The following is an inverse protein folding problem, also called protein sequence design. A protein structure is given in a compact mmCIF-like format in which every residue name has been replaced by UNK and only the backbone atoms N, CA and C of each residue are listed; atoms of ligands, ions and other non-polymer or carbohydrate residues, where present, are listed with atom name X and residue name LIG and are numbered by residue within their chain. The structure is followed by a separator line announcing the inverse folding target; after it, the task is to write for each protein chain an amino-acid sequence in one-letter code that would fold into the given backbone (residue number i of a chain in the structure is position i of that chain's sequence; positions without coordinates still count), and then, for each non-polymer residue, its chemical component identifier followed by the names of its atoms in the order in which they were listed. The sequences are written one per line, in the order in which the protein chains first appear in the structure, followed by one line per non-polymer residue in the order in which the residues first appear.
data_IF_514727071944
#
_entry.id   IF_514727071944
#
_cell.length_a   1.000
_cell.length_b   1.000
_cell.length_c   1.000
_cell.angle_alpha   90.00
_cell.angle_beta   90.00
_cell.angle_gamma   90.00
#
_symmetry.space_group_name_H-M   'P 1'
#
loop_
_entity.id
_entity.type
_entity.pdbx_description
1 polymer ?
#
# COMPACT_ATOMS: atom_id res chain seq x y z
N UNK A 1 -4.75 8.15 -30.15
CA UNK A 1 -3.46 7.02 -29.93
C UNK A 1 -2.53 7.73 -29.60
N UNK A 2 -1.86 7.84 -28.22
CA UNK A 2 -0.69 8.98 -27.85
C UNK A 2 0.76 8.09 -27.42
N UNK A 3 1.93 9.07 -27.71
CA UNK A 3 3.28 8.05 -27.44
C UNK A 3 3.04 9.10 -25.96
N UNK A 4 3.46 8.16 -25.31
CA UNK A 4 3.99 8.43 -23.46
C UNK A 4 5.44 7.88 -23.24
N UNK A 5 5.97 8.88 -22.49
CA UNK A 5 7.08 8.11 -21.32
C UNK A 5 6.56 8.16 -20.03
N UNK A 6 7.24 7.44 -19.55
CA UNK A 6 7.26 6.84 -18.05
C UNK A 6 8.29 7.05 -17.35
N UNK A 7 8.57 7.86 -16.62
CA UNK A 7 9.74 7.52 -15.96
C UNK A 7 9.38 6.98 -14.31
N UNK A 8 10.80 6.06 -13.97
CA UNK A 8 10.18 5.09 -13.12
C UNK A 8 9.51 4.54 -13.52
N UNK A 9 10.33 2.71 -13.40
CA UNK A 9 9.36 1.58 -13.53
C UNK A 9 9.40 0.27 -12.04
N UNK A 10 9.07 1.89 -10.94
CA UNK A 10 8.82 0.83 -10.09
C UNK A 10 7.02 0.65 -9.99
N UNK A 11 6.26 0.14 -8.95
CA UNK A 11 5.12 -0.02 -9.12
C UNK A 11 4.56 0.84 -9.88
N UNK A 12 3.89 1.72 -9.46
CA UNK A 12 2.83 3.13 -9.99
C UNK A 12 3.44 2.91 -11.75
N UNK A 13 4.83 2.87 -11.59
CA UNK A 13 5.38 3.14 -13.41
C UNK A 13 4.93 2.01 -14.15
N UNK A 14 5.01 0.96 -13.99
CA UNK A 14 4.99 -0.06 -14.49
C UNK A 14 3.90 -0.53 -14.56
N UNK A 15 2.96 -0.28 -13.50
CA UNK A 15 1.43 -0.64 -14.08
C UNK A 15 1.15 0.20 -14.67
N UNK A 16 1.47 1.80 -14.64
CA UNK A 16 0.91 2.84 -15.47
C UNK A 16 1.32 2.67 -16.99
N UNK A 17 2.59 2.11 -17.13
CA UNK A 17 2.97 1.91 -18.45
C UNK A 17 2.05 1.05 -19.33
N UNK A 18 2.05 -0.42 -18.30
CA UNK A 18 1.69 -1.60 -19.02
C UNK A 18 0.02 -1.30 -19.64
N UNK A 19 -0.24 -0.72 -18.60
CA UNK A 19 -2.06 -0.33 -18.51
C UNK A 19 -2.05 0.73 -19.81
N UNK A 20 -1.38 1.56 -20.08
CA UNK A 20 -1.15 2.33 -21.39
C UNK A 20 -1.27 1.92 -22.77
N UNK A 21 -0.39 0.90 -22.60
CA UNK A 21 -0.03 0.14 -23.56
C UNK A 21 -1.43 -0.67 -23.93
N UNK A 22 -1.71 -1.81 -22.78
CA UNK A 22 -3.07 -1.95 -23.18
C UNK A 22 -4.44 -1.38 -23.35
N UNK A 23 -4.45 -0.15 -23.46
CA UNK A 23 -5.19 0.99 -23.90
C UNK A 23 -4.85 1.80 -25.34
N UNK A 24 -3.98 1.22 -25.91
CA UNK A 24 -3.66 1.29 -27.43
C UNK A 24 -2.65 2.60 -27.66
N UNK A 25 -2.00 2.84 -26.11
CA UNK A 25 -1.35 4.07 -26.49
C UNK A 25 0.74 3.19 -26.75
N UNK A 26 1.16 4.01 -27.22
CA UNK A 26 2.76 3.68 -27.40
C UNK A 26 3.68 4.91 -26.51
N UNK A 27 4.07 3.14 -25.38
CA UNK A 27 4.43 3.59 -24.37
C UNK A 27 6.27 3.28 -24.46
N UNK A 28 6.87 4.41 -23.85
CA UNK A 28 8.54 3.84 -23.30
C UNK A 28 8.88 4.60 -21.66
N UNK A 29 8.85 3.27 -21.54
CA UNK A 29 9.25 3.49 -19.73
C UNK A 29 10.69 2.82 -19.07
N UNK A 30 10.73 4.10 -19.07
CA UNK A 30 12.63 4.14 -18.23
C UNK A 30 12.57 4.35 -16.75
N UNK A 31 13.70 3.50 -16.80
CA UNK A 31 14.24 3.08 -15.22
C UNK A 31 16.21 3.79 -15.28
N UNK A 32 16.47 4.23 -14.05
CA UNK A 32 17.66 4.35 -13.79
C UNK A 32 18.72 2.62 -13.43
N UNK A 33 17.54 1.18 -12.81
CA UNK A 33 18.41 0.12 -13.22
C UNK A 33 18.39 -0.33 -13.83
N UNK A 34 19.83 -0.58 -14.46
CA UNK A 34 19.66 -1.26 -15.53
C UNK A 34 19.06 -2.70 -15.61
N UNK A 35 19.73 -3.67 -14.66
CA UNK A 35 19.00 -4.81 -14.53
C UNK A 35 17.80 -5.47 -14.25
N UNK A 36 16.82 -4.56 -13.93
CA UNK A 36 15.01 -4.06 -13.95
C UNK A 36 15.31 -3.78 -14.92
N UNK A 37 15.53 -3.51 -15.93
CA UNK A 37 15.41 -2.80 -17.44
C UNK A 37 15.47 -3.79 -17.91
N UNK A 38 16.75 -4.70 -17.73
CA UNK A 38 16.51 -5.68 -18.50
C UNK A 38 15.96 -7.04 -18.57
N UNK A 39 15.40 -7.13 -17.09
CA UNK A 39 14.28 -8.02 -16.64
C UNK A 39 12.98 -7.80 -17.43
N UNK A 40 12.82 -6.50 -17.27
CA UNK A 40 11.33 -5.95 -17.46
C UNK A 40 11.35 -6.21 -19.09
N UNK A 41 12.32 -5.88 -19.45
CA UNK A 41 12.64 -6.23 -21.69
C UNK A 41 12.17 -7.48 -21.66
N UNK A 42 12.38 -8.57 -20.94
CA UNK A 42 11.77 -9.85 -20.70
C UNK A 42 10.68 -10.54 -20.42
N UNK A 43 10.04 -9.42 -20.08
CA UNK A 43 8.60 -9.50 -19.09
C UNK A 43 8.86 -10.47 -18.23
N UNK A 44 10.60 -10.38 -17.28
CA UNK A 44 10.13 -10.96 -16.03
C UNK A 44 10.42 -9.46 -14.60
N UNK A 45 8.89 -10.22 -14.10
CA UNK A 45 8.46 -8.53 -13.28
C UNK A 45 9.02 -9.11 -11.30
N UNK A 46 9.36 -8.05 -10.69
CA UNK A 46 9.83 -8.52 -9.59
C UNK A 46 8.68 -8.71 -8.30
N UNK A 47 7.20 -7.75 -9.05
CA UNK A 47 6.79 -7.30 -8.29
C UNK A 47 5.31 -8.05 -8.29
N UNK A 48 4.98 -8.85 -7.20
CA UNK A 48 3.95 -9.83 -6.92
C UNK A 48 2.29 -8.67 -7.22
N UNK A 49 1.77 -8.61 -8.30
CA UNK A 49 0.91 -7.75 -8.99
C UNK A 49 -0.02 -8.49 -9.80
N UNK A 50 -1.15 -9.16 -9.84
CA UNK A 50 -2.18 -9.76 -10.47
C UNK A 50 -1.92 -9.75 -11.71
N UNK A 51 -1.94 -10.59 -12.92
CA UNK A 51 -1.96 -9.73 -14.48
C UNK A 51 -1.09 -9.19 -14.68
N UNK A 52 0.06 -8.23 -14.22
CA UNK A 52 0.86 -6.95 -14.54
C UNK A 52 2.11 -8.09 -15.60
N UNK A 53 2.22 -9.55 -15.35
CA UNK A 53 3.38 -10.15 -16.22
C UNK A 53 2.86 -9.95 -17.56
N UNK A 54 1.41 -10.74 -17.61
CA UNK A 54 0.72 -10.70 -19.03
C UNK A 54 0.33 -9.51 -19.99
N UNK A 55 0.36 -8.33 -19.01
CA UNK A 55 0.26 -7.13 -19.60
C UNK A 55 1.34 -6.44 -20.52
N UNK A 56 2.68 -6.94 -19.76
CA UNK A 56 3.63 -6.23 -19.75
C UNK A 56 4.05 -6.96 -20.96
N UNK A 57 4.18 -8.47 -21.44
CA UNK A 57 4.35 -9.40 -22.02
C UNK A 57 3.40 -8.77 -23.68
N UNK A 58 2.07 -8.95 -23.22
CA UNK A 58 1.33 -8.38 -24.58
C UNK A 58 1.85 -7.34 -25.18
N UNK A 59 1.95 -6.12 -24.24
CA UNK A 59 2.84 -5.00 -24.79
C UNK A 59 3.47 -5.08 -25.52
N UNK A 60 4.88 -5.31 -25.16
CA UNK A 60 6.41 -5.65 -25.74
C UNK A 60 6.38 -7.13 -26.89
N UNK A 61 4.97 -7.79 -26.85
CA UNK A 61 5.11 -8.28 -28.34
C UNK A 61 3.76 -7.62 -29.21
N UNK A 62 3.31 -6.73 -28.79
CA UNK A 62 2.52 -5.79 -29.83
C UNK A 62 3.44 -4.49 -30.29
N UNK A 63 4.62 -4.53 -29.92
CA UNK A 63 5.49 -2.98 -30.02
C UNK A 63 4.90 -1.72 -29.08
N UNK A 64 3.90 -2.20 -28.24
CA UNK A 64 3.72 -0.86 -27.50
C UNK A 64 3.65 -0.31 -26.44
N UNK A 65 5.24 -0.89 -26.12
CA UNK A 65 5.39 -1.39 -25.03
C UNK A 65 7.29 -1.08 -25.06
N UNK A 66 7.84 -0.14 -24.25
CA UNK A 66 9.50 -0.87 -24.22
C UNK A 66 9.83 -0.04 -23.20
N UNK A 67 10.88 -0.46 -22.52
CA UNK A 67 11.83 -0.39 -21.09
C UNK A 67 13.31 -0.29 -22.10
N UNK A 68 13.53 1.20 -21.02
CA UNK A 68 15.01 2.02 -21.63
C UNK A 68 15.64 2.24 -20.21
N UNK A 69 17.03 2.37 -20.52
CA UNK A 69 17.73 2.76 -19.17
C UNK A 69 17.79 4.23 -19.17
N UNK A 70 17.78 5.00 -18.42
CA UNK A 70 18.10 6.40 -18.32
C UNK A 70 16.89 7.00 -19.16
N UNK A 71 16.40 8.32 -18.96
CA UNK A 71 15.45 9.38 -19.48
C UNK A 71 15.13 9.66 -20.72
N UNK A 72 16.26 9.67 -21.53
CA UNK A 72 16.00 10.22 -22.48
C UNK A 72 15.03 9.97 -24.06
N UNK A 73 15.08 8.62 -23.81
CA UNK A 73 14.06 7.97 -25.10
C UNK A 73 12.64 7.92 -24.22
N UNK A 74 12.62 7.94 -23.14
CA UNK A 74 11.58 8.51 -22.42
C UNK A 74 10.82 10.01 -22.81
N UNK A 75 11.59 10.95 -22.17
CA UNK A 75 11.64 12.30 -22.56
C UNK A 75 11.57 13.05 -24.50
N UNK A 76 12.10 12.38 -25.21
CA UNK A 76 12.01 12.50 -26.61
C UNK A 76 10.74 12.40 -27.39
N UNK A 77 10.18 12.78 -27.85
CA UNK A 77 9.72 12.66 -29.25
C UNK A 77 8.11 11.99 -28.65
N UNK A 78 7.73 12.11 -27.56
CA UNK A 78 6.48 11.91 -26.68
C UNK A 78 5.75 12.95 -26.48
N UNK A 79 4.07 12.38 -26.04
CA UNK A 79 3.04 13.43 -26.47
C UNK A 79 2.70 13.95 -24.79
N UNK A 80 3.15 12.74 -23.55
CA UNK A 80 2.79 12.80 -22.16
C UNK A 80 4.53 12.53 -21.69
N UNK A 81 4.91 13.14 -20.61
CA UNK A 81 5.98 12.04 -19.88
C UNK A 81 5.07 12.09 -18.18
N UNK A 82 4.99 10.88 -17.64
CA UNK A 82 4.36 10.93 -16.63
C UNK A 82 5.59 9.82 -15.84
N UNK A 83 5.60 11.55 -14.28
CA UNK A 83 6.61 11.27 -13.72
C UNK A 83 6.09 9.96 -12.24
N UNK A 84 6.44 9.02 -11.96
CA UNK A 84 6.15 8.04 -11.15
C UNK A 84 7.55 7.78 -10.63
N UNK A 85 8.51 8.36 -9.95
CA UNK A 85 9.46 8.46 -9.41
C UNK A 85 9.08 8.22 -8.06
N UNK A 86 10.23 7.81 -7.02
CA UNK A 86 9.94 7.66 -5.24
C UNK A 86 9.30 9.18 -4.95
N UNK A 87 8.49 8.95 -4.09
CA UNK A 87 8.90 10.38 -3.33
C UNK A 87 8.64 10.04 -1.19
N UNK A 88 9.95 9.45 -1.37
CA UNK A 88 10.00 9.38 0.19
C UNK A 88 9.79 10.04 1.42
N UNK A 89 9.71 9.51 2.77
CA UNK A 89 9.61 10.95 3.64
C UNK A 89 11.08 11.11 4.27
N UNK A 90 11.09 12.54 3.65
CA UNK A 90 12.42 13.13 4.55
C UNK A 90 13.07 13.10 5.84
N UNK A 91 13.54 13.18 6.48
CA UNK A 91 14.33 13.70 8.09
C UNK A 91 12.90 14.21 8.49
N UNK A 92 12.55 15.23 8.31
CA UNK A 92 11.75 16.36 8.48
C UNK A 92 10.14 16.04 9.15
N UNK A 93 9.94 14.75 7.70
CA UNK A 93 8.37 14.65 7.97
C UNK A 93 8.12 14.38 6.73
N UNK A 94 8.58 15.86 5.79
CA UNK A 94 8.09 16.12 4.54
C UNK A 94 8.28 14.94 3.05
N UNK A 95 7.69 15.09 2.33
CA UNK A 95 8.00 14.46 1.13
C UNK A 95 9.57 14.76 0.22
N UNK A 96 10.67 13.74 0.34
CA UNK A 96 11.55 13.94 -0.45
C UNK A 96 11.31 14.11 -2.01
N UNK A 97 11.56 15.63 -2.80
CA UNK A 97 11.36 15.44 -4.16
C UNK A 97 12.45 15.72 -5.08
N UNK A 98 13.52 15.03 -4.42
CA UNK A 98 15.13 14.95 -5.19
C UNK A 98 15.11 14.23 -6.38
N UNK A 99 14.50 13.01 -6.87
CA UNK A 99 13.73 12.48 -8.09
C UNK A 99 13.00 12.79 -9.03
N UNK A 100 11.88 13.61 -8.10
CA UNK A 100 11.10 14.43 -9.36
C UNK A 100 11.91 15.64 -9.87
N UNK A 101 12.98 16.19 -8.76
CA UNK A 101 13.56 18.10 -8.93
C UNK A 101 14.64 16.84 -10.38
N UNK A 102 15.33 15.67 -10.19
CA UNK A 102 16.45 15.34 -11.21
C UNK A 102 15.79 15.05 -12.37
N UNK A 103 14.85 14.16 -12.88
CA UNK A 103 13.66 14.34 -13.82
C UNK A 103 13.60 15.41 -14.78
N UNK A 104 12.91 16.34 -13.81
CA UNK A 104 12.64 18.01 -14.49
C UNK A 104 13.94 18.54 -15.29
N UNK A 105 15.05 18.51 -14.41
CA UNK A 105 16.15 19.00 -14.87
C UNK A 105 16.38 18.76 -16.34
N UNK A 106 16.51 17.30 -16.64
CA UNK A 106 16.41 16.72 -17.91
C UNK A 106 15.54 16.87 -18.55
N UNK A 107 13.88 16.55 -18.26
CA UNK A 107 12.97 16.70 -18.88
C UNK A 107 12.76 18.47 -19.83
N UNK A 108 13.43 19.41 -18.88
CA UNK A 108 13.24 20.87 -19.36
C UNK A 108 13.94 20.85 -20.72
N UNK A 109 15.11 20.51 -21.04
CA UNK A 109 15.55 20.93 -22.49
C UNK A 109 15.37 19.26 -23.44
N UNK A 110 14.98 18.25 -22.95
CA UNK A 110 14.26 17.02 -23.76
C UNK A 110 13.02 16.89 -24.45
N UNK A 111 11.68 17.39 -24.00
CA UNK A 111 10.84 17.38 -24.43
C UNK A 111 10.44 18.35 -25.44
N UNK A 112 9.74 17.69 -26.24
CA UNK A 112 9.21 18.98 -27.36
C UNK A 112 8.40 19.75 -27.35
N UNK A 113 8.14 20.74 -28.01
CA UNK A 113 7.09 21.67 -27.68
C UNK A 113 5.70 21.19 -27.82
N UNK A 114 4.36 21.15 -26.65
CA UNK A 114 3.26 21.06 -26.68
C UNK A 114 3.42 19.85 -26.13
N UNK A 115 4.48 18.91 -25.15
CA UNK A 115 4.65 18.13 -24.21
C UNK A 115 3.75 18.58 -23.36
N UNK A 116 3.15 17.09 -22.76
CA UNK A 116 2.28 17.31 -21.29
C UNK A 116 3.35 16.60 -19.86
N UNK A 117 3.84 17.32 -19.23
CA UNK A 117 4.69 16.84 -17.68
C UNK A 117 3.38 16.04 -17.35
N UNK A 118 3.16 15.01 -16.58
CA UNK A 118 2.46 14.60 -15.37
C UNK A 118 2.99 13.75 -14.37
N UNK A 119 2.50 14.82 -13.49
CA UNK A 119 3.18 14.61 -12.07
C UNK A 119 2.09 12.88 -11.69
N UNK A 120 2.38 12.05 -11.21
CA UNK A 120 1.81 11.01 -11.42
C UNK A 120 1.97 10.66 -9.63
N UNK A 121 3.42 10.45 -9.36
CA UNK A 121 3.99 10.16 -8.02
C UNK A 121 3.44 11.84 -7.06
N UNK A 122 3.05 10.56 -5.69
CA UNK A 122 2.53 11.85 -5.01
C UNK A 122 3.40 12.58 -4.51
N UNK A 123 2.81 13.85 -4.38
CA UNK A 123 3.26 15.13 -4.31
C UNK A 123 2.78 16.02 -3.26
N UNK A 124 3.23 16.94 -2.57
CA UNK A 124 2.30 17.85 -1.81
C UNK A 124 1.54 19.16 -2.71
N UNK A 125 0.50 19.30 -1.55
CA UNK A 125 0.54 20.31 -2.39
C UNK A 125 0.78 21.55 -2.68
N UNK A 126 0.74 22.57 -4.14
CA UNK A 126 1.45 23.69 -5.07
C UNK A 126 2.75 22.92 -5.64
N UNK A 127 3.34 21.38 -5.74
CA UNK A 127 4.27 21.29 -6.54
C UNK A 127 4.20 21.10 -7.76
N UNK A 128 2.73 21.03 -8.20
CA UNK A 128 2.69 21.18 -10.11
C UNK A 128 2.49 22.72 -10.65
N UNK A 129 2.25 23.37 -9.52
CA UNK A 129 2.72 25.24 -10.04
C UNK A 129 4.41 25.32 -9.46
N UNK A 130 4.94 24.77 -8.77
CA UNK A 130 6.62 25.08 -8.83
C UNK A 130 7.19 24.06 -9.59
N UNK A 131 6.74 23.03 -10.05
CA UNK A 131 6.94 22.44 -11.38
C UNK A 131 7.24 23.32 -12.71
N UNK A 132 6.00 23.62 -12.90
CA UNK A 132 5.60 24.82 -13.88
C UNK A 132 6.70 25.69 -13.96
N UNK A 133 7.23 26.47 -13.06
CA UNK A 133 7.88 27.81 -12.57
C UNK A 133 9.15 27.25 -13.29
N UNK A 134 9.75 26.36 -12.70
CA UNK A 134 11.25 25.17 -12.91
C UNK A 134 11.32 24.73 -13.85
N UNK A 135 10.52 24.58 -14.71
CA UNK A 135 10.26 23.99 -16.00
C UNK A 135 10.41 25.59 -17.15
N UNK A 136 9.87 26.50 -16.86
CA UNK A 136 9.99 27.45 -17.28
C UNK A 136 9.97 27.44 -18.70
N UNK A 137 8.73 26.71 -19.34
CA UNK A 137 8.63 26.74 -20.53
C UNK A 137 6.89 26.94 -20.85
N UNK A 138 6.67 27.94 -21.71
CA UNK A 138 5.33 28.25 -22.22
C UNK A 138 4.62 27.75 -22.84
N UNK A 139 5.47 26.70 -23.54
CA UNK A 139 4.99 25.70 -24.67
C UNK A 139 5.07 24.30 -24.19
N UNK A 140 5.39 24.00 -22.68
CA UNK A 140 5.24 22.64 -21.68
C UNK A 140 3.95 22.97 -20.36
N UNK A 141 3.21 22.20 -20.92
CA UNK A 141 1.97 22.15 -19.78
C UNK A 141 2.68 20.90 -18.17
N UNK A 142 2.11 21.56 -17.33
CA UNK A 142 2.69 20.66 -15.87
C UNK A 142 1.33 20.55 -15.57
N UNK A 143 0.98 18.96 -15.11
CA UNK A 143 -0.55 18.59 -14.79
C UNK A 143 -0.67 17.43 -13.62
N UNK A 144 -1.20 17.70 -12.36
CA UNK A 144 -1.16 16.91 -11.67
C UNK A 144 -2.22 15.76 -11.93
N UNK A 145 -1.73 14.21 -11.73
CA UNK A 145 -2.81 13.01 -11.83
C UNK A 145 -2.26 12.14 -11.20
N UNK A 146 -2.32 12.22 -10.00
CA UNK A 146 -2.17 11.60 -8.62
C UNK A 146 -3.55 10.40 -8.77
N UNK A 147 -2.49 8.67 -8.63
CA UNK A 147 -2.56 7.62 -8.90
C UNK A 147 -3.64 6.89 -7.24
N UNK A 148 -4.78 5.81 -7.53
CA UNK A 148 -5.09 5.50 -6.39
C UNK A 148 -5.39 3.92 -6.41
N UNK A 149 -4.01 3.49 -7.08
CA UNK A 149 -3.74 2.13 -7.00
C UNK A 149 -3.39 1.36 -5.93
N UNK A 150 -4.21 0.00 -5.29
CA UNK A 150 -3.71 -0.79 -4.46
C UNK A 150 -2.65 -1.71 -4.65
N UNK A 151 -1.67 -2.27 -4.06
CA UNK A 151 -1.24 -3.35 -4.18
C UNK A 151 -1.47 -4.37 -4.26
N UNK A 152 -1.04 -5.59 -5.03
CA UNK A 152 -1.76 -6.84 -5.36
C UNK A 152 -3.47 -6.54 -5.96
N UNK A 153 -3.82 -5.06 -6.70
CA UNK A 153 -5.19 -4.80 -7.40
C UNK A 153 -4.68 -4.16 -8.42
N UNK A 154 -3.49 -3.40 -8.45
CA UNK A 154 -2.88 -2.23 -9.70
C UNK A 154 -3.93 -2.47 -11.06
N UNK A 155 -3.49 -3.34 -11.45
CA UNK A 155 -4.09 -3.54 -13.08
C UNK A 155 -5.29 -3.04 -12.96
N UNK A 156 -6.31 -3.95 -11.60
CA UNK A 156 -7.99 -3.66 -11.96
C UNK A 156 -8.53 -2.06 -11.79
N UNK A 157 -7.64 -1.62 -10.95
CA UNK A 157 -8.04 -0.16 -10.05
C UNK A 157 -7.44 0.61 -11.53
N UNK A 158 -6.39 0.15 -12.21
CA UNK A 158 -6.14 1.02 -13.54
C UNK A 158 -6.65 1.21 -14.68
N UNK A 159 -7.48 -0.09 -15.21
CA UNK A 159 -8.40 0.00 -15.92
C UNK A 159 -9.54 0.23 -15.90
N UNK A 160 -10.37 -0.27 -14.76
CA UNK A 160 -11.66 -0.11 -13.80
C UNK A 160 -11.44 1.00 -12.84
N UNK A 161 -11.12 1.79 -12.96
CA UNK A 161 -10.68 3.07 -12.33
C UNK A 161 -12.14 3.68 -11.56
N UNK A 162 -12.23 3.89 -10.06
CA UNK A 162 -13.63 4.64 -9.93
C UNK A 162 -13.54 6.01 -10.15
N UNK A 163 -12.49 6.54 -10.53
CA UNK A 163 -12.14 7.97 -10.47
C UNK A 163 -10.88 8.42 -11.05
N UNK A 164 -10.87 9.05 -12.38
CA UNK A 164 -9.48 9.83 -12.86
C UNK A 164 -9.68 10.92 -12.04
N UNK A 165 -8.53 11.72 -11.70
CA UNK A 165 -8.40 13.11 -11.00
C UNK A 165 -7.17 13.51 -11.95
N UNK A 166 -7.24 14.90 -12.68
CA UNK A 166 -6.94 15.69 -13.10
C UNK A 166 -6.79 17.54 -12.91
N UNK A 167 -5.39 17.86 -12.26
CA UNK A 167 -5.20 18.80 -11.51
C UNK A 167 -4.40 19.73 -12.74
N UNK A 168 -4.78 20.67 -12.75
CA UNK A 168 -4.18 21.64 -13.69
C UNK A 168 -4.90 23.33 -14.35
N UNK A 169 -4.31 23.98 -14.35
CA UNK A 169 -4.71 25.59 -14.73
C UNK A 169 -4.83 25.43 -15.86
N UNK A 170 -4.05 24.47 -16.88
CA UNK A 170 -4.98 24.54 -18.35
C UNK A 170 -5.27 23.67 -18.70
N UNK A 171 -6.72 24.07 -19.20
CA UNK A 171 -8.30 23.07 -18.90
C UNK A 171 -7.74 22.24 -20.25
N UNK A 172 -6.65 22.50 -21.22
CA UNK A 172 -6.87 21.62 -22.76
C UNK A 172 -5.78 20.76 -22.41
N UNK A 173 -5.20 20.94 -21.77
CA UNK A 173 -3.90 19.68 -21.39
C UNK A 173 -4.67 18.52 -20.13
N UNK A 174 -5.12 19.68 -19.33
CA UNK A 174 -6.56 19.22 -18.53
C UNK A 174 -7.10 17.51 -19.54
N UNK A 175 -8.08 18.10 -20.46
CA UNK A 175 -8.59 17.49 -21.33
C UNK A 175 -8.02 16.05 -21.79
N UNK A 176 -6.94 16.90 -22.48
CA UNK A 176 -5.79 15.91 -23.20
C UNK A 176 -5.45 14.65 -22.51
N UNK A 177 -5.04 15.21 -21.00
CA UNK A 177 -4.62 13.94 -20.05
C UNK A 177 -6.10 13.02 -19.62
N UNK A 178 -7.21 13.36 -19.44
CA UNK A 178 -8.49 12.31 -19.65
C UNK A 178 -8.80 12.10 -20.48
N UNK A 179 -7.99 12.13 -21.70
CA UNK A 179 -8.67 11.41 -22.71
C UNK A 179 -7.41 10.12 -22.75
N UNK A 180 -6.65 10.23 -22.30
CA UNK A 180 -5.56 8.88 -22.33
C UNK A 180 -6.24 7.69 -21.41
N UNK A 181 -7.53 7.58 -20.56
CA UNK A 181 -7.93 7.48 -19.76
C UNK A 181 -9.71 6.41 -20.47
N UNK A 182 -9.62 7.12 -21.83
CA UNK A 182 -11.11 7.31 -22.34
C UNK A 182 -11.42 5.80 -22.36
N UNK A 183 -10.48 4.67 -22.69
CA UNK A 183 -11.24 3.38 -22.47
C UNK A 183 -11.96 2.65 -21.10
N UNK A 184 -11.35 3.19 -20.18
CA UNK A 184 -11.97 2.95 -18.78
C UNK A 184 -13.53 2.91 -18.47
N UNK A 185 -13.67 4.18 -19.11
CA UNK A 185 -15.46 4.77 -19.05
C UNK A 185 -15.54 5.17 -17.36
N UNK A 186 -14.20 5.53 -16.90
CA UNK A 186 -14.47 6.26 -15.49
C UNK A 186 -15.03 7.36 -15.73
N UNK A 187 -15.61 7.76 -14.54
CA UNK A 187 -15.90 9.39 -14.21
C UNK A 187 -14.38 10.00 -14.12
N UNK A 188 -14.14 11.59 -14.86
CA UNK A 188 -13.17 12.38 -14.43
C UNK A 188 -13.52 13.55 -13.52
N UNK A 189 -12.65 13.81 -12.92
CA UNK A 189 -12.89 15.07 -11.74
C UNK A 189 -11.64 15.69 -12.50
N UNK A 190 -12.22 17.04 -13.38
CA UNK A 190 -10.35 18.21 -13.38
C UNK A 190 -10.81 19.16 -12.75
N UNK A 191 -9.94 19.69 -11.83
CA UNK A 191 -9.95 20.71 -10.71
C UNK A 191 -8.64 21.52 -11.24
N UNK A 192 -8.30 22.27 -10.26
CA UNK A 192 -7.08 23.02 -9.89
C UNK A 192 -5.40 21.63 -9.37
N UNK A 193 -4.44 22.13 -9.41
CA UNK A 193 -3.65 21.58 -9.57
C UNK A 193 -3.02 21.09 -8.24
N UNK A 194 -3.50 21.79 -6.82
CA UNK A 194 -3.28 21.91 -5.70
C UNK A 194 -4.79 21.22 -5.25
N UNK A 195 -5.89 21.42 -5.62
CA UNK A 195 -6.66 20.57 -5.36
C UNK A 195 -6.39 19.23 -5.73
N UNK A 196 -5.79 18.29 -6.99
CA UNK A 196 -5.83 17.14 -7.13
C UNK A 196 -4.80 16.23 -6.60
N UNK A 197 -3.83 17.28 -6.26
CA UNK A 197 -2.56 16.86 -4.96
C UNK A 197 -3.42 16.36 -3.99
N UNK A 198 -4.13 17.47 -3.13
CA UNK A 198 -4.29 17.40 -1.77
C UNK A 198 -5.38 16.22 -1.85
N UNK A 199 -6.32 15.84 -2.93
CA UNK A 199 -7.62 15.08 -2.74
C UNK A 199 -6.80 13.40 -2.69
N UNK A 200 -5.33 12.65 -3.29
CA UNK A 200 -4.43 11.59 -3.01
C UNK A 200 -4.40 11.61 -1.71
N UNK A 201 -3.47 12.73 -0.62
CA UNK A 201 -3.90 12.77 0.55
C UNK A 201 -4.72 12.67 1.56
N UNK A 202 -5.69 13.42 1.24
CA UNK A 202 -7.14 13.54 1.99
C UNK A 202 -7.58 12.03 2.04
N UNK A 203 -7.49 11.53 1.01
CA UNK A 203 -8.33 9.84 0.88
C UNK A 203 -7.39 8.72 1.65
N UNK A 204 -6.15 9.08 1.52
CA UNK A 204 -5.11 8.57 2.00
C UNK A 204 -5.34 8.16 3.44
N UNK A 205 -5.27 9.78 4.03
CA UNK A 205 -5.29 9.67 5.58
C UNK A 205 -6.97 9.25 6.09
N UNK A 206 -7.64 9.76 5.14
CA UNK A 206 -9.19 9.33 5.82
C UNK A 206 -9.55 7.68 5.95
N UNK A 207 -9.25 6.96 4.94
CA UNK A 207 -8.91 5.45 4.94
C UNK A 207 -7.93 5.06 6.45
N UNK A 208 -6.75 5.29 6.24
CA UNK A 208 -5.82 5.45 7.35
C UNK A 208 -6.62 5.78 9.27
N UNK A 209 -7.39 6.76 9.04
CA UNK A 209 -8.41 6.71 10.03
C UNK A 209 -9.66 6.20 10.25
N UNK A 210 -10.36 5.62 9.67
CA UNK A 210 -11.10 4.87 9.56
C UNK A 210 -10.46 3.62 9.88
N UNK A 211 -9.38 2.89 9.92
CA UNK A 211 -8.84 1.70 10.30
C UNK A 211 -8.41 1.87 11.70
N UNK A 212 -7.86 3.49 12.13
CA UNK A 212 -7.66 4.00 13.69
C UNK A 212 -8.17 3.83 14.56
N UNK A 213 -9.82 4.26 13.99
CA UNK A 213 -11.02 4.21 14.73
C UNK A 213 -11.95 3.48 14.66
N UNK A 214 -12.00 2.29 13.61
CA UNK A 214 -11.94 0.68 13.94
C UNK A 214 -11.35 0.17 15.43
N UNK A 215 -10.45 0.37 15.29
CA UNK A 215 -9.21 -0.67 15.74
C UNK A 215 -9.62 0.16 17.52
N UNK A 216 -9.95 1.53 17.65
CA UNK A 216 -10.33 1.99 18.72
C UNK A 216 -11.39 1.67 19.25
N UNK A 217 -12.68 1.44 18.32
CA UNK A 217 -14.15 0.64 18.45
C UNK A 217 -13.45 -1.23 19.10
N UNK A 218 -12.69 -1.84 18.45
CA UNK A 218 -12.39 -3.19 18.68
C UNK A 218 -11.97 -2.97 20.10
N UNK A 219 -11.01 -2.27 20.90
CA UNK A 219 -10.48 -2.12 21.88
C UNK A 219 -11.80 -1.89 22.67
N UNK A 220 -12.72 -1.15 22.79
CA UNK A 220 -13.97 -0.63 23.68
C UNK A 220 -14.63 -1.98 23.50
N UNK A 221 -15.30 -2.67 22.27
CA UNK A 221 -16.26 -3.45 22.44
C UNK A 221 -15.51 -4.72 23.21
N UNK A 222 -13.92 -4.72 23.75
CA UNK A 222 -13.30 -6.04 24.69
C UNK A 222 -14.35 -5.77 26.01
N UNK A 223 -14.06 -4.36 26.18
CA UNK A 223 -14.37 -4.40 27.70
C UNK A 223 -15.52 -4.00 28.45
N UNK A 224 -16.33 -3.79 27.17
CA UNK A 224 -18.21 -3.19 26.91
C UNK A 224 -18.68 -4.69 26.95
N UNK A 225 -18.00 -5.61 26.62
CA UNK A 225 -18.73 -7.00 26.42
C UNK A 225 -19.50 -6.99 25.07
N UNK A 226 -19.24 -6.26 23.90
CA UNK A 226 -19.52 -6.33 22.35
C UNK A 226 -18.73 -6.98 21.68
N UNK A 227 -19.51 -7.05 20.26
CA UNK A 227 -18.53 -8.08 19.20
C UNK A 227 -18.24 -6.92 18.35
N UNK A 228 -17.34 -6.50 17.51
CA UNK A 228 -16.59 -5.48 16.46
C UNK A 228 -17.10 -6.09 15.53
N UNK A 229 -17.32 -7.25 14.98
CA UNK A 229 -17.75 -7.93 13.98
C UNK A 229 -19.45 -7.42 13.37
N UNK A 230 -20.47 -7.08 14.97
CA UNK A 230 -21.69 -7.09 14.93
C UNK A 230 -21.62 -5.74 14.71
N UNK A 231 -20.94 -5.07 15.26
CA UNK A 231 -20.96 -3.28 15.35
C UNK A 231 -20.32 -2.35 13.92
N UNK A 232 -19.54 -3.31 13.59
CA UNK A 232 -19.13 -2.88 12.13
C UNK A 232 -19.95 -3.21 10.78
N UNK A 233 -20.44 -4.85 11.15
CA UNK A 233 -21.69 -4.81 10.28
C UNK A 233 -22.72 -3.61 10.53
N UNK A 234 -23.47 -3.23 11.33
CA UNK A 234 -24.12 -2.68 11.47
C UNK A 234 -23.93 -1.54 11.29
N UNK A 235 -22.50 -0.89 10.99
CA UNK A 235 -21.88 0.44 10.50
C UNK A 235 -21.91 0.47 8.86
N UNK A 236 -21.44 -0.91 8.24
CA UNK A 236 -21.69 -1.03 6.75
C UNK A 236 -22.73 -0.88 6.13
N UNK A 237 -24.03 -0.84 6.83
CA UNK A 237 -25.34 -0.98 6.38
C UNK A 237 -25.78 0.38 6.08
N UNK A 238 -24.91 1.23 6.77
CA UNK A 238 -25.17 3.03 6.15
C UNK A 238 -24.33 3.00 5.13
N UNK A 239 -24.53 3.79 4.15
CA UNK A 239 -24.21 4.03 2.50
C UNK A 239 -23.10 5.31 2.96
N UNK A 240 -23.70 6.39 4.10
CA UNK A 240 -22.95 7.74 4.69
C UNK A 240 -20.97 7.67 4.96
N UNK A 241 -21.04 5.55 5.67
CA UNK A 241 -20.44 5.36 6.12
C UNK A 241 -19.50 4.87 4.87
N UNK A 242 -20.10 3.93 4.49
CA UNK A 242 -19.27 2.98 3.48
C UNK A 242 -19.10 1.84 3.44
N UNK A 243 -18.52 0.18 3.19
CA UNK A 243 -18.61 -0.88 3.44
C UNK A 243 -17.17 -0.85 3.99
N UNK A 244 -16.31 -0.34 3.44
CA UNK A 244 -14.85 -0.83 3.47
C UNK A 244 -14.15 0.24 4.55
N UNK A 245 -12.95 -0.28 4.77
CA UNK A 245 -12.27 0.20 5.99
C UNK A 245 -12.39 -0.26 7.14
N UNK A 246 -12.86 -1.17 7.22
CA UNK A 246 -13.87 -1.09 8.98
C UNK A 246 -13.28 -2.78 9.61
N UNK A 247 -12.41 -3.23 8.78
CA UNK A 247 -12.04 -4.38 9.36
C UNK A 247 -10.64 -3.79 10.60
N UNK A 248 -10.87 -4.42 11.74
CA UNK A 248 -9.78 -4.18 12.80
C UNK A 248 -8.55 -4.95 12.71
N UNK A 249 -7.49 -4.56 13.04
CA UNK A 249 -6.14 -5.26 12.77
C UNK A 249 -5.21 -5.17 13.90
N UNK A 250 -3.75 -5.27 13.22
CA UNK A 250 -2.75 -5.03 14.09
C UNK A 250 -2.09 -3.68 14.06
N UNK A 251 -2.83 -2.87 12.82
CA UNK A 251 -2.46 -1.60 12.25
C UNK A 251 -2.33 -1.49 10.77
N UNK A 252 -1.96 -0.18 10.70
CA UNK A 252 -2.43 -0.19 9.04
C UNK A 252 -0.83 0.59 9.00
N UNK A 253 0.10 0.03 7.39
CA UNK A 253 1.11 0.38 7.15
C UNK A 253 1.41 0.13 5.61
N UNK A 254 2.13 0.19 5.08
CA UNK A 254 2.51 -0.58 3.37
C UNK A 254 3.10 0.96 3.65
N UNK A 255 3.64 1.05 1.76
CA UNK A 255 4.17 2.10 1.40
C UNK A 255 3.52 3.75 1.21
N UNK A 256 2.21 3.62 1.20
CA UNK A 256 1.42 4.91 1.29
C UNK A 256 1.11 5.51 2.49
N UNK A 257 0.49 5.03 3.88
CA UNK A 257 -0.33 5.59 4.66
C UNK A 257 0.41 6.03 5.58
N UNK A 258 1.99 5.04 6.24
CA UNK A 258 3.10 5.81 6.66
C UNK A 258 3.41 6.94 6.22
N UNK A 259 3.38 7.17 5.19
CA UNK A 259 4.28 8.27 3.98
C UNK A 259 3.09 9.60 4.07
N UNK A 260 2.25 9.21 3.95
CA UNK A 260 1.02 10.29 3.16
C UNK A 260 0.30 10.62 4.24
N UNK A 261 0.59 10.21 5.88
CA UNK A 261 -0.18 10.95 6.74
C UNK A 261 0.47 11.81 7.37
N UNK A 262 2.49 11.47 7.60
CA UNK A 262 3.41 12.32 7.93
C UNK A 262 3.22 13.37 6.69
N UNK A 263 3.64 13.77 5.44
CA UNK A 263 3.67 14.55 4.69
C UNK A 263 2.45 15.14 4.52
N UNK A 264 0.80 14.59 4.74
CA UNK A 264 -0.28 15.80 4.68
C UNK A 264 -0.18 16.35 6.17
N UNK A 265 0.55 15.89 7.79
CA UNK A 265 0.43 17.05 8.39
C UNK A 265 1.91 17.73 8.47
N UNK A 266 3.05 17.33 8.01
CA UNK A 266 4.09 18.45 7.78
C UNK A 266 3.54 19.18 6.94
N UNK A 267 3.07 19.29 5.82
CA UNK A 267 2.17 20.63 4.78
C UNK A 267 1.04 21.34 5.61
N UNK A 268 0.27 20.46 6.99
CA UNK A 268 -0.75 21.49 7.41
C UNK A 268 0.23 22.01 8.65
N UNK A 269 1.28 21.69 9.05
CA UNK A 269 2.11 22.55 10.00
C UNK A 269 2.99 23.81 9.40
N UNK A 270 3.79 23.57 8.10
CA UNK A 270 3.70 24.40 7.02
C UNK A 270 2.91 25.84 6.65
N UNK A 271 1.61 25.28 6.59
CA UNK A 271 -0.05 25.74 6.08
C UNK A 271 -0.18 26.98 7.90
N UNK A 272 0.28 26.21 8.91
CA UNK A 272 0.06 26.80 9.89
C UNK A 272 -1.06 26.28 10.54
N UNK A 273 -1.57 25.19 9.83
CA UNK A 273 -2.97 25.00 10.52
C UNK A 273 -2.82 23.89 11.45
N UNK A 274 -3.32 23.67 12.59
CA UNK A 274 -3.38 22.81 13.30
C UNK A 274 -4.03 21.29 12.94
N UNK A 275 -3.42 20.34 12.62
CA UNK A 275 -4.34 19.29 12.54
C UNK A 275 -4.62 18.08 13.44
N UNK A 276 -5.30 18.02 14.52
CA UNK A 276 -5.26 17.21 15.58
C UNK A 276 -5.87 15.68 15.68
N UNK A 277 -7.24 15.53 14.42
CA UNK A 277 -7.21 14.39 14.33
C UNK A 277 -6.71 13.62 13.19
N UNK A 278 -5.75 14.41 12.97
CA UNK A 278 -4.87 13.40 11.75
C UNK A 278 -3.42 12.89 12.88
N UNK A 279 -2.78 13.84 13.90
CA UNK A 279 -2.12 13.55 14.50
C UNK A 279 -2.52 12.19 15.79
N UNK A 280 -3.75 12.10 16.14
CA UNK A 280 -4.50 11.44 16.93
C UNK A 280 -4.72 9.64 16.08
N UNK A 281 -4.64 10.18 14.43
CA UNK A 281 -4.92 8.60 14.01
C UNK A 281 -3.57 8.19 13.94
N UNK A 282 -2.61 8.92 13.62
CA UNK A 282 -1.36 8.55 13.55
C UNK A 282 -0.75 7.47 15.10
N UNK A 283 -1.08 8.44 16.13
CA UNK A 283 -0.59 8.13 17.42
C UNK A 283 -1.32 6.83 17.52
N UNK A 284 -2.75 6.57 17.69
CA UNK A 284 -3.87 5.61 17.69
C UNK A 284 -2.68 4.12 17.05
N UNK A 285 -2.88 4.56 15.38
CA UNK A 285 -1.91 3.61 14.83
C UNK A 285 -0.54 2.78 15.70
N UNK A 286 0.23 4.20 15.84
CA UNK A 286 1.09 3.66 16.97
C UNK A 286 1.38 3.05 18.22
N UNK A 287 0.25 3.29 19.06
CA UNK A 287 0.12 2.29 20.09
C UNK A 287 -1.04 0.26 19.57
N UNK A 288 -1.09 0.54 18.43
CA UNK A 288 -2.00 -0.39 18.54
C UNK A 288 -0.96 -2.01 17.99
N UNK A 289 0.34 -1.76 17.56
CA UNK A 289 1.24 -2.64 18.02
C UNK A 289 1.40 -3.59 19.46
N UNK A 290 1.15 -2.19 20.55
CA UNK A 290 1.97 -2.43 21.76
C UNK A 290 0.49 -3.31 22.08
N UNK A 291 -0.51 -3.02 21.84
CA UNK A 291 -2.08 -3.49 21.95
C UNK A 291 -2.00 -5.29 21.99
N UNK A 292 -1.27 -5.25 20.28
CA UNK A 292 -1.35 -6.69 20.40
C UNK A 292 0.12 -7.34 20.70
N UNK A 293 0.51 -7.24 21.33
CA UNK A 293 1.86 -7.50 22.08
C UNK A 293 1.28 -7.82 23.83
N UNK A 294 0.51 -7.07 24.07
CA UNK A 294 -0.44 -7.17 25.59
C UNK A 294 -1.63 -8.48 25.36
N UNK A 295 -2.21 -8.32 24.30
CA UNK A 295 -3.00 -9.57 24.12
C UNK A 295 -2.57 -10.76 23.51
N UNK A 296 -1.43 -11.10 22.90
CA UNK A 296 -0.19 -12.44 23.03
C UNK A 296 0.06 -12.41 24.35
N UNK A 297 0.67 -11.44 25.22
CA UNK A 297 1.30 -12.05 26.63
C UNK A 297 0.19 -12.32 27.00
N UNK A 298 -1.14 -11.63 27.64
CA UNK A 298 -2.10 -12.12 28.58
C UNK A 298 -2.50 -13.72 27.92
N UNK A 299 -2.90 -13.96 26.68
CA UNK A 299 -3.03 -15.46 26.34
C UNK A 299 -2.15 -16.25 26.36
N UNK A 300 -0.96 -16.16 26.32
CA UNK A 300 0.33 -17.38 26.61
C UNK A 300 1.12 -16.97 28.19
N UNK A 301 -0.22 -16.73 28.93
CA UNK A 301 -0.08 -16.56 30.55
C UNK A 301 0.81 -15.86 31.09
N UNK A 302 1.01 -14.24 30.13
CA UNK A 302 1.45 -13.50 31.26
C UNK A 302 2.89 -13.14 31.00
N UNK A 303 3.86 -13.79 30.75
CA UNK A 303 5.53 -13.44 29.89
C UNK A 303 5.74 -14.18 28.65
N UNK A 304 6.02 -13.35 28.10
CA UNK A 304 7.14 -13.45 26.32
C UNK A 304 8.27 -14.25 26.69
N UNK A 305 9.00 -13.99 27.81
CA UNK A 305 10.79 -14.63 27.75
C UNK A 305 10.57 -16.00 27.83
N UNK A 306 11.29 -16.32 26.10
CA UNK A 306 11.91 -17.66 26.22
C UNK A 306 10.41 -18.35 25.43
N UNK A 307 9.39 -17.64 25.53
CA UNK A 307 8.19 -18.22 24.58
C UNK A 307 8.42 -18.59 22.92
N UNK A 308 8.08 -19.99 22.40
CA UNK A 308 8.37 -19.95 21.07
C UNK A 308 6.94 -19.55 20.14
N UNK A 309 6.97 -18.42 19.54
CA UNK A 309 5.99 -17.99 19.13
C UNK A 309 5.94 -17.90 17.19
N UNK A 310 4.82 -18.55 16.58
CA UNK A 310 4.88 -18.75 15.59
C UNK A 310 3.69 -17.41 15.40
N UNK A 311 4.53 -16.83 14.00
CA UNK A 311 3.67 -15.81 13.06
C UNK A 311 3.30 -15.88 12.10
N UNK A 312 2.03 -16.05 11.98
CA UNK A 312 1.09 -16.08 10.44
C UNK A 312 0.91 -14.97 9.69
N UNK A 313 1.60 -14.26 8.64
CA UNK A 313 1.83 -13.26 7.54
C UNK A 313 2.72 -12.82 8.09
N UNK A 314 3.40 -11.73 7.51
CA UNK A 314 4.60 -10.70 7.60
C UNK A 314 4.02 -9.87 6.95
N UNK A 315 3.59 -9.69 5.81
CA UNK A 315 3.50 -8.34 4.85
C UNK A 315 2.73 -7.67 5.55
N UNK A 316 2.43 -6.31 5.25
CA UNK A 316 1.45 -5.26 5.28
C UNK A 316 -0.04 -5.61 5.10
N UNK A 317 -0.20 -6.58 4.55
CA UNK A 317 -1.88 -6.75 3.66
C UNK A 317 -1.43 -8.06 3.25
N UNK A 318 -2.72 -9.06 3.04
CA UNK A 318 -2.47 -9.99 1.91
C UNK A 318 -2.34 -9.72 0.37
N UNK A 319 -1.91 -10.59 -0.53
CA UNK A 319 -1.91 -10.22 -1.76
C UNK A 319 -0.77 -9.36 -1.95
N UNK A 320 0.09 -9.11 -1.51
CA UNK A 320 1.49 -8.26 -2.26
C UNK A 320 2.53 -8.90 -1.31
N UNK A 321 3.74 -8.79 -1.63
CA UNK A 321 5.14 -8.95 -0.85
C UNK A 321 5.85 -7.95 -0.30
N UNK A 322 5.23 -6.79 -0.07
CA UNK A 322 5.54 -5.52 0.40
C UNK A 322 5.57 -5.43 2.19
N UNK A 323 6.51 -5.34 2.68
CA UNK A 323 6.86 -5.43 3.67
C UNK A 323 7.27 -4.31 5.09
N UNK A 324 7.58 -3.24 3.72
CA UNK A 324 7.63 -1.65 4.10
C UNK A 324 6.38 -1.01 4.91
N UNK A 325 7.01 -1.20 6.48
CA UNK A 325 6.19 -0.21 7.70
C UNK A 325 4.56 -1.49 8.10
N UNK A 326 5.02 -2.70 7.87
CA UNK A 326 4.47 -4.03 8.54
C UNK A 326 3.82 -3.75 9.36
N UNK A 327 3.09 -3.73 9.81
CA UNK A 327 2.29 -4.12 11.30
C UNK A 327 3.03 -5.15 11.69
N UNK A 328 2.97 -6.44 10.79
CA UNK A 328 3.21 -7.38 11.83
C UNK A 328 4.88 -7.14 11.72
N UNK A 329 5.45 -6.93 11.75
CA UNK A 329 7.10 -6.41 12.09
C UNK A 329 7.16 -5.81 12.99
N UNK A 330 6.51 -4.58 13.01
CA UNK A 330 6.19 -3.77 14.02
C UNK A 330 6.04 -4.82 15.60
N UNK A 331 5.14 -5.57 15.41
CA UNK A 331 4.36 -6.39 16.43
C UNK A 331 5.52 -7.42 17.04
N UNK A 332 6.13 -8.15 15.76
CA UNK A 332 6.90 -8.81 15.92
C UNK A 332 8.78 -8.45 16.85
N UNK A 333 8.89 -7.30 16.02
CA UNK A 333 10.29 -6.66 16.96
C UNK A 333 9.70 -6.40 18.37
N UNK A 334 8.33 -6.01 18.76
CA UNK A 334 8.11 -5.81 20.14
C UNK A 334 8.20 -7.32 20.91
N UNK A 335 7.35 -7.97 20.40
CA UNK A 335 7.80 -9.24 20.64
C UNK A 335 8.83 -10.32 21.14
N UNK A 336 9.79 -9.81 20.35
CA UNK A 336 11.43 -9.98 20.26
C UNK A 336 11.98 -9.36 21.38
N UNK A 337 11.40 -7.97 22.03
CA UNK A 337 12.47 -7.10 22.29
C UNK A 337 11.49 -7.44 24.06
N UNK A 338 10.40 -7.98 24.20
CA UNK A 338 10.46 -8.82 25.58
C UNK A 338 10.94 -10.39 25.56
N UNK A 339 11.60 -10.94 24.63
CA UNK A 339 12.35 -12.14 24.74
C UNK A 339 11.83 -13.52 24.22
N UNK A 340 10.49 -13.19 23.37
CA UNK A 340 10.27 -13.92 22.80
C UNK A 340 11.33 -14.77 21.38
N UNK A 341 10.89 -16.14 20.87
CA UNK A 341 11.90 -16.59 19.82
C UNK A 341 10.50 -16.51 18.73
N UNK A 342 10.94 -15.83 17.87
CA UNK A 342 10.08 -15.73 16.80
C UNK A 342 10.62 -16.54 15.49
N UNK A 343 9.14 -17.57 14.88
CA UNK A 343 9.46 -18.24 13.74
C UNK A 343 7.89 -17.65 12.40
N UNK A 344 8.01 -17.74 11.24
CA UNK A 344 6.76 -17.21 10.36
C UNK A 344 6.92 -17.40 9.73
N UNK A 345 5.65 -17.51 8.81
CA UNK A 345 5.22 -18.07 7.36
C UNK A 345 4.59 -16.82 6.52
N UNK A 346 4.86 -16.76 5.46
CA UNK A 346 4.50 -15.59 5.02
C UNK A 346 4.33 -16.46 3.09
N UNK A 347 2.63 -16.24 2.67
CA UNK A 347 2.89 -16.96 1.13
C UNK A 347 4.10 -16.53 0.27
N UNK A 348 4.84 -15.14 0.57
CA UNK A 348 5.02 -14.02 -0.22
C UNK A 348 6.42 -13.75 0.19
N UNK A 349 6.52 -14.13 1.38
CA UNK A 349 8.25 -14.12 1.85
C UNK A 349 8.88 -15.10 2.44
N UNK A 350 10.49 -15.12 1.83
CA UNK A 350 10.96 -16.82 1.66
C UNK A 350 11.89 -16.51 2.54
N UNK A 351 12.65 -14.83 3.15
CA UNK A 351 13.73 -14.65 3.46
C UNK A 351 13.60 -14.07 5.18
N UNK A 352 14.09 -14.31 6.31
CA UNK A 352 14.35 -13.78 7.69
C UNK A 352 14.01 -12.24 7.34
N UNK A 353 12.89 -11.81 8.12
CA UNK A 353 12.60 -10.54 7.98
C UNK A 353 13.00 -9.84 9.72
N UNK A 354 13.97 -9.38 10.13
CA UNK A 354 14.30 -8.84 11.30
C UNK A 354 14.49 -9.81 12.56
N UNK A 355 13.61 -9.70 13.55
CA UNK A 355 13.85 -10.77 14.63
C UNK A 355 13.04 -12.08 14.39
N UNK A 356 12.38 -12.16 12.84
CA UNK A 356 11.59 -13.73 12.61
C UNK A 356 12.36 -14.49 11.71
N UNK A 357 12.80 -15.88 11.99
CA UNK A 357 12.99 -16.78 11.28
C UNK A 357 11.66 -17.39 10.52
N UNK A 358 12.20 -17.18 8.95
CA UNK A 358 10.90 -17.42 8.11
C UNK A 358 11.18 -18.94 7.83
N UNK A 359 9.88 -20.03 7.73
CA UNK A 359 9.61 -21.08 7.65
C UNK A 359 9.00 -21.42 6.09
N UNK A 360 9.00 -22.91 5.75
CA UNK A 360 8.15 -22.92 4.51
C UNK A 360 6.67 -23.14 4.49
N UNK A 361 6.37 -23.14 5.96
CA UNK A 361 4.61 -23.48 5.93
C UNK A 361 4.24 -22.80 7.31
N UNK A 362 2.77 -23.14 7.53
CA UNK A 362 2.25 -22.47 8.66
C UNK A 362 2.15 -24.24 9.77
N UNK A 363 2.68 -24.75 8.87
CA UNK A 363 3.07 -26.60 10.21
C UNK A 363 4.07 -26.31 10.88
N UNK A 364 5.52 -25.90 10.18
CA UNK A 364 6.74 -25.59 9.97
C UNK A 364 6.67 -24.51 11.38
N UNK A 365 6.19 -23.97 11.58
CA UNK A 365 5.39 -22.42 12.30
C UNK A 365 5.05 -22.90 13.44
N UNK A 366 4.09 -23.91 13.63
CA UNK A 366 3.33 -24.40 14.61
C UNK A 366 3.72 -25.48 15.48
N UNK A 367 5.03 -26.13 14.76
CA UNK A 367 6.21 -27.39 15.60
C UNK A 367 6.63 -26.91 16.73
N UNK A 368 5.80 -27.31 18.01
CA UNK A 368 6.26 -26.87 19.22
C UNK A 368 6.49 -25.62 19.52
N UNK A 369 5.59 -24.72 18.70
CA UNK A 369 5.41 -23.32 19.16
C UNK A 369 4.73 -22.91 20.77
N UNK A 370 4.44 -22.09 21.14
CA UNK A 370 3.73 -21.69 22.34
C UNK A 370 2.35 -20.71 22.60
N UNK A 371 2.17 -20.72 21.28
CA UNK A 371 1.10 -19.51 20.32
C UNK A 371 1.74 -19.19 19.49
N UNK A 372 0.28 -19.35 18.08
CA UNK A 372 0.73 -18.26 16.74
C UNK A 372 0.08 -17.32 16.95
N UNK A 373 -0.14 -16.51 16.32
CA UNK A 373 -0.59 -14.99 15.93
C UNK A 373 -0.79 -15.02 14.45
N UNK A 374 -1.83 -14.48 14.02
CA UNK A 374 -2.03 -14.30 12.94
C UNK A 374 -2.31 -12.72 12.98
N UNK A 375 -1.42 -12.33 12.10
CA UNK A 375 -1.10 -10.89 11.63
C UNK A 375 -1.41 -10.59 10.73
N UNK A 376 -1.39 -10.96 9.12
CA UNK A 376 -1.86 -10.83 7.89
C UNK A 376 -2.81 -12.02 7.54
N UNK A 377 -4.01 -10.98 6.76
CA UNK A 377 -5.20 -11.89 6.19
C UNK A 377 -5.22 -12.90 5.07
N UNK A 378 -3.94 -13.69 4.70
CA UNK A 378 -4.10 -14.58 4.03
C UNK A 378 -5.18 -15.23 3.68
N UNK A 379 -5.74 -15.70 2.84
CA UNK A 379 -7.06 -16.52 2.65
C UNK A 379 -6.42 -17.82 3.39
N UNK A 380 -5.46 -18.02 2.86
CA UNK A 380 -5.05 -19.73 3.34
C UNK A 380 -5.00 -20.08 4.93
N UNK A 381 -4.95 -19.29 5.49
CA UNK A 381 -4.53 -19.23 6.89
C UNK A 381 -5.94 -19.73 7.48
N UNK A 382 -7.24 -19.80 7.05
CA UNK A 382 -8.85 -19.98 7.01
C UNK A 382 -8.84 -21.15 6.98
N UNK A 383 -8.25 -21.86 6.07
CA UNK A 383 -8.49 -23.12 5.46
C UNK A 383 -7.10 -24.47 6.16
N UNK A 384 -6.30 -23.75 7.04
CA UNK A 384 -5.42 -24.61 7.99
C UNK A 384 -5.97 -25.99 8.28
N UNK A 385 -5.24 -27.10 8.50
CA UNK A 385 -5.41 -28.30 9.13
C UNK A 385 -5.36 -28.06 10.80
N UNK A 386 -6.27 -27.79 11.47
CA UNK A 386 -6.37 -27.23 12.46
C UNK A 386 -6.26 -28.12 13.72
N UNK A 387 -6.69 -29.11 13.65
CA UNK A 387 -6.17 -30.67 14.40
C UNK A 387 -5.08 -31.20 14.58
N UNK A 388 -4.45 -31.05 13.00
CA UNK A 388 -3.27 -31.41 13.05
C UNK A 388 -2.36 -30.06 13.82
N UNK A 389 -2.42 -28.93 13.34
CA UNK A 389 -1.66 -28.11 14.09
C UNK A 389 -1.93 -27.86 15.67
N UNK A 390 -2.65 -28.29 16.30
CA UNK A 390 -2.87 -27.93 17.45
C UNK A 390 -1.95 -29.04 17.80
N UNK A 391 -2.34 -30.60 17.34
CA UNK A 391 -1.26 -31.58 17.72
C UNK A 391 0.34 -31.32 17.89
N UNK A 392 0.97 -30.10 16.75
CA UNK A 392 1.99 -30.47 16.85
C UNK A 392 2.64 -29.17 17.81
N UNK A 393 1.92 -28.37 18.06
CA UNK A 393 1.84 -27.42 18.72
C UNK A 393 2.48 -27.70 20.65
N UNK A 394 3.82 -26.99 21.71
CA UNK A 394 3.27 -27.16 22.82
C UNK A 394 2.02 -26.62 23.31
N UNK A 395 1.81 -26.04 23.00
CA UNK A 395 0.24 -25.08 23.30
C UNK A 395 -0.40 -24.52 22.52
N UNK A 396 -1.75 -24.84 22.40
CA UNK A 396 -3.00 -25.11 21.26
C UNK A 396 -3.26 -23.26 22.02
N UNK A 397 -2.71 -22.11 21.90
CA UNK A 397 -3.53 -20.47 22.13
C UNK A 397 -2.96 -20.43 20.82
N UNK A 398 -3.73 -19.52 20.11
CA UNK A 398 -4.14 -18.76 19.06
C UNK A 398 -4.76 -16.91 19.15
N UNK A 399 -3.60 -16.11 18.62
CA UNK A 399 -3.92 -14.80 18.79
C UNK A 399 -4.32 -14.78 17.44
N UNK A 400 -5.47 -14.11 16.92
CA UNK A 400 -6.44 -13.85 15.80
C UNK A 400 -6.44 -12.44 15.38
N UNK A 401 -5.62 -11.22 15.35
CA UNK A 401 -5.32 -9.82 14.98
C UNK A 401 -6.38 -9.44 13.77
N UNK A 402 -6.79 -10.35 12.76
CA UNK A 402 -7.66 -9.91 11.53
C UNK A 402 -9.21 -10.47 11.81
N UNK A 403 -9.69 -11.22 12.52
CA UNK A 403 -11.08 -11.98 12.89
C UNK A 403 -11.06 -13.16 11.77
N UNK A 404 -9.86 -13.35 11.05
CA UNK A 404 -9.99 -14.27 9.74
C UNK A 404 -10.37 -15.72 10.10
N UNK A 405 -10.10 -16.22 11.01
CA UNK A 405 -10.20 -17.52 11.36
C UNK A 405 -11.29 -18.34 11.55
N UNK A 406 -12.23 -19.29 11.49
CA UNK A 406 -13.35 -20.01 11.59
C UNK A 406 -13.00 -20.31 13.30
N UNK A 407 -13.66 -19.32 14.09
CA UNK A 407 -13.90 -19.81 15.46
C UNK A 407 -14.49 -21.03 15.84
N UNK A 408 -15.25 -21.80 15.15
CA UNK A 408 -15.72 -22.76 16.11
C UNK A 408 -14.84 -24.24 15.45
N UNK A 409 -14.14 -24.16 14.19
CA UNK A 409 -13.52 -25.30 13.77
C UNK A 409 -12.44 -25.13 14.89
N UNK A 410 -11.44 -23.51 15.09
CA UNK A 410 -10.61 -23.65 15.81
C UNK A 410 -11.05 -23.84 17.14
N UNK A 411 -11.67 -23.54 17.81
CA UNK A 411 -12.07 -24.18 18.87
C UNK A 411 -12.39 -25.42 18.75
N UNK A 412 -13.16 -26.23 18.15
CA UNK A 412 -13.04 -27.52 17.97
C UNK A 412 -11.65 -28.14 18.03
N UNK A 413 -11.17 -28.22 17.28
CA UNK A 413 -9.42 -28.48 16.96
C UNK A 413 -8.64 -28.36 18.48
N UNK A 414 -9.32 -27.53 19.81
CA UNK A 414 -8.76 -27.53 20.89
C UNK A 414 -8.01 -26.02 21.18
N UNK A 415 -8.30 -25.10 20.05
CA UNK A 415 -7.03 -24.18 20.69
C UNK A 415 -8.16 -22.76 21.69
N UNK A 416 -7.38 -22.65 22.44
CA UNK A 416 -7.09 -21.32 23.12
C UNK A 416 -7.27 -20.21 22.09
N UNK A 417 -8.45 -19.79 21.23
CA UNK A 417 -8.78 -18.71 20.36
C UNK A 417 -8.62 -17.25 20.61
N UNK A 418 -7.77 -16.07 20.87
CA UNK A 418 -8.36 -14.68 21.36
C UNK A 418 -8.28 -14.09 19.54
N UNK A 419 -9.63 -13.37 19.94
CA UNK A 419 -9.70 -12.64 19.00
C UNK A 419 -9.66 -10.90 19.33
N UNK A 420 -9.73 -10.28 17.89
CA UNK A 420 -9.49 -8.70 17.91
C UNK A 420 -10.94 -8.56 18.36
N UNK A 421 -11.16 -7.29 19.22
CA UNK A 421 -12.11 -6.82 19.75
C UNK A 421 -13.23 -7.72 19.82
N UNK A 422 -13.69 -9.05 20.20
CA UNK A 422 -14.26 -9.94 20.57
C UNK A 422 -14.22 -10.12 22.56
N UNK A 423 -15.69 -10.40 22.44
CA UNK A 423 -15.41 -11.12 24.27
C UNK A 423 -14.75 -12.73 24.46
N UNK A 424 -14.00 -12.82 24.97
CA UNK A 424 -13.54 -14.21 25.23
C UNK A 424 -13.90 -14.63 26.47
N UNK A 425 -15.15 -15.53 26.47
CA UNK A 425 -15.29 -16.54 27.59
C UNK A 425 -14.03 -16.72 28.59
N UNK A 426 -14.03 -16.42 29.95
CA UNK A 426 -12.85 -16.64 31.09
C UNK A 426 -12.97 -17.85 31.29
#
# INVERSE_FOLDING_TARGET
MARIGVIGAGYVGLTTAACFARLGHTVVCADVDGAKVAALGRAEIGAHEPGLADLVAEGLRAARLRFVLGNADALSDVDFVFLCVPTPTGADGAADLTAVNAVLREARDAVRPGCVLVIKSTVPAGTTERVAELVDRPDVQVVSNPEFLREGHAVDDFLRPQRVVVGSEAEDAARRVVALYAGTGAPALVTGSASAELVKYASNCFLAMKLSYVNSLAELCERVGADIGDVTEGMRLDDRIGSSFLEPGPGWGGSCFPKDTRALLSTAEDARVDFPLLRATIGTNGHQAHRVVAMVREAVGGTLAGMRLGLLGLTFKAGTDDLRDSPALAVASLLAAEGARLTGYDPCVAEDCGPVRVLDSAEAVAEGADGLVVLTEWPEFAELDWPNLAAAMARPVIVDTRNLLPAEKVAEAGFHLVSLGRRHPK
#
